data_IF_081511329694
#
_entry.id   IF_081511329694
#
_cell.length_a   1.000
_cell.length_b   1.000
_cell.length_c   1.000
_cell.angle_alpha   90.00
_cell.angle_beta   90.00
_cell.angle_gamma   90.00
#
_symmetry.space_group_name_H-M   'P 1'
#
loop_
_entity.id
_entity.type
_entity.pdbx_description
1 polymer ?
#
# COMPACT_ATOMS: atom_id res chain seq x y z
N UNK A 1 -52.78 41.37 -12.42
CA UNK A 1 -53.47 40.46 -12.27
C UNK A 1 -52.94 38.99 -12.65
N UNK A 2 -53.65 37.66 -12.25
CA UNK A 2 -53.59 37.80 -10.32
C UNK A 2 -53.33 36.50 -10.15
N UNK A 3 -53.24 36.03 -9.07
CA UNK A 3 -52.85 34.84 -8.29
C UNK A 3 -53.30 34.20 -7.98
N UNK A 4 -53.46 32.89 -8.00
CA UNK A 4 -53.44 31.64 -7.19
C UNK A 4 -52.73 31.09 -6.56
N UNK A 5 -52.20 30.41 -5.60
CA UNK A 5 -52.31 29.24 -4.72
C UNK A 5 -53.39 28.21 -4.81
N UNK A 6 -52.65 27.46 -4.13
CA UNK A 6 -53.44 25.84 -3.77
C UNK A 6 -53.25 25.05 -5.02
N UNK A 7 -53.31 23.78 -3.92
CA UNK A 7 -53.63 23.14 -3.11
C UNK A 7 -52.99 21.66 -3.36
N UNK A 8 -52.70 21.05 -1.98
CA UNK A 8 -52.30 19.31 -1.44
C UNK A 8 -52.70 18.93 -2.33
N UNK A 9 -52.14 17.34 -2.38
CA UNK A 9 -52.12 16.16 -2.09
C UNK A 9 -51.45 15.22 -1.80
N UNK A 10 -51.17 14.89 -0.73
CA UNK A 10 -50.94 12.98 -0.66
C UNK A 10 -51.10 12.41 -1.58
N UNK A 11 -49.93 11.03 -1.72
CA UNK A 11 -50.47 9.69 -1.64
C UNK A 11 -49.01 9.26 -1.39
N UNK A 12 -49.36 7.91 0.28
CA UNK A 12 -48.52 7.38 0.10
C UNK A 12 -47.85 6.33 -0.95
N UNK A 13 -47.41 6.00 -1.47
CA UNK A 13 -47.01 3.96 -1.51
C UNK A 13 -46.15 3.58 -1.32
N UNK A 14 -45.82 2.28 -0.16
CA UNK A 14 -44.81 1.72 0.18
C UNK A 14 -44.64 1.10 -1.00
N UNK A 15 -43.20 0.89 -1.18
CA UNK A 15 -42.04 0.55 -2.00
C UNK A 15 -41.35 -0.45 -0.98
N UNK A 16 -41.48 -1.48 -0.44
CA UNK A 16 -40.64 -2.63 0.56
C UNK A 16 -39.76 -2.90 -0.65
N UNK A 17 -38.65 -2.28 -0.89
CA UNK A 17 -37.44 -2.88 -1.77
C UNK A 17 -36.62 -3.88 -0.80
N UNK A 18 -37.00 -5.19 -0.43
CA UNK A 18 -36.06 -5.58 0.06
C UNK A 18 -34.81 -5.79 -0.27
N UNK A 19 -34.25 -5.97 0.70
CA UNK A 19 -32.71 -5.94 0.48
C UNK A 19 -32.59 -7.53 0.56
N UNK A 20 -32.22 -7.76 -0.63
CA UNK A 20 -31.15 -9.05 -0.64
C UNK A 20 -29.75 -9.00 -0.71
N UNK A 21 -29.30 -8.42 0.96
CA UNK A 21 -28.03 -8.40 1.07
C UNK A 21 -27.06 -10.12 0.53
N UNK A 22 -26.06 -9.77 -0.19
CA UNK A 22 -25.57 -11.43 -0.37
C UNK A 22 -25.15 -11.99 0.75
N UNK A 23 -24.87 -12.88 0.97
CA UNK A 23 -23.59 -13.61 2.42
C UNK A 23 -22.45 -13.26 2.20
N UNK A 24 -21.98 -13.09 3.14
CA UNK A 24 -20.47 -13.41 3.55
C UNK A 24 -19.30 -13.43 2.01
N UNK A 25 -18.34 -12.66 2.64
CA UNK A 25 -17.08 -12.90 3.05
C UNK A 25 -16.60 -12.05 3.47
N UNK A 26 -16.25 -12.40 4.58
CA UNK A 26 -15.18 -11.62 6.04
C UNK A 26 -13.97 -11.92 5.62
N UNK A 27 -13.41 -11.11 5.22
CA UNK A 27 -11.97 -10.49 4.90
C UNK A 27 -11.63 -9.25 5.25
N UNK A 28 -12.77 -8.77 6.48
CA UNK A 28 -12.13 -7.03 6.47
C UNK A 28 -11.69 -6.69 7.78
N UNK A 29 -11.29 -7.56 8.68
CA UNK A 29 -10.84 -7.42 9.97
C UNK A 29 -9.38 -7.27 10.00
N UNK A 30 -8.86 -7.69 8.86
CA UNK A 30 -7.21 -8.75 8.83
C UNK A 30 -6.18 -7.57 8.30
N UNK A 31 -6.82 -6.99 7.33
CA UNK A 31 -5.58 -5.49 6.33
C UNK A 31 -5.69 -4.84 7.71
N UNK A 32 -6.57 -4.42 8.27
CA UNK A 32 -6.53 -2.82 9.64
C UNK A 32 -5.27 -3.73 10.70
N UNK A 33 -5.50 -4.77 10.58
CA UNK A 33 -4.32 -5.60 11.61
C UNK A 33 -3.27 -5.38 11.49
N UNK A 34 -2.34 -5.03 10.12
CA UNK A 34 -0.89 -5.30 10.02
C UNK A 34 -0.41 -3.86 10.00
N UNK A 35 -1.12 -2.83 10.37
CA UNK A 35 -0.15 -1.61 10.04
C UNK A 35 0.19 -0.98 9.29
N UNK A 36 -0.35 0.44 8.89
CA UNK A 36 0.32 0.79 7.94
C UNK A 36 1.81 1.16 7.45
N UNK A 37 2.61 -0.02 6.61
CA UNK A 37 4.16 0.25 5.99
C UNK A 37 3.81 1.67 5.02
N UNK A 38 4.99 2.67 5.51
CA UNK A 38 4.65 3.75 4.64
C UNK A 38 6.17 3.88 4.28
N UNK A 39 6.59 4.13 2.62
CA UNK A 39 8.17 3.76 2.63
C UNK A 39 7.90 5.48 1.55
N UNK A 40 9.11 6.49 2.40
CA UNK A 40 8.96 7.37 1.25
C UNK A 40 10.53 7.00 0.37
N UNK A 41 9.95 7.30 -1.04
CA UNK A 41 10.90 7.24 -2.23
C UNK A 41 11.04 8.37 -3.12
N UNK A 42 12.40 8.28 -3.44
CA UNK A 42 12.71 9.80 -4.44
C UNK A 42 13.74 9.12 -5.73
N UNK A 43 13.37 10.04 -6.60
CA UNK A 43 14.42 9.39 -7.96
C UNK A 43 15.37 10.50 -7.62
N UNK A 44 16.78 9.42 -7.82
CA UNK A 44 17.96 10.17 -7.67
C UNK A 44 18.46 10.33 -9.13
N UNK A 45 19.10 11.37 -9.66
CA UNK A 45 19.44 11.38 -11.17
C UNK A 45 20.11 10.29 -11.63
N UNK A 46 20.82 9.87 -11.15
CA UNK A 46 21.70 8.47 -11.29
C UNK A 46 21.18 7.49 -11.74
N UNK A 47 20.09 7.21 -12.43
CA UNK A 47 19.03 5.94 -12.73
C UNK A 47 18.68 5.15 -11.51
N UNK A 48 18.45 6.12 -10.09
CA UNK A 48 18.42 5.17 -9.34
C UNK A 48 16.52 5.37 -8.27
N UNK A 49 15.92 4.97 -7.59
CA UNK A 49 15.24 5.41 -6.92
C UNK A 49 15.92 4.89 -5.59
N UNK A 50 15.86 5.74 -4.51
CA UNK A 50 16.15 5.86 -2.87
C UNK A 50 14.48 5.55 -2.00
N UNK A 51 14.97 5.06 -1.09
CA UNK A 51 13.89 4.31 -0.57
C UNK A 51 14.38 4.65 0.80
N UNK A 52 13.63 5.28 1.73
CA UNK A 52 13.56 5.17 3.17
C UNK A 52 12.36 4.75 4.04
N UNK A 53 12.06 3.96 5.37
CA UNK A 53 10.79 3.19 6.02
C UNK A 53 10.56 4.80 6.99
N UNK A 54 9.22 5.49 6.88
CA UNK A 54 8.80 6.54 7.24
C UNK A 54 7.89 6.08 7.98
N UNK A 55 7.13 4.88 7.51
CA UNK A 55 6.50 3.82 9.30
C UNK A 55 6.64 2.73 8.93
N UNK A 56 6.92 2.20 9.86
CA UNK A 56 6.49 0.62 10.07
C UNK A 56 5.44 0.19 10.52
N UNK A 57 5.34 -1.07 10.33
CA UNK A 57 3.83 -1.83 10.44
C UNK A 57 3.95 -1.77 12.30
N UNK A 58 2.93 -1.51 12.89
CA UNK A 58 2.71 -1.94 14.74
C UNK A 58 2.77 -3.12 14.93
N UNK A 59 2.57 -4.03 13.66
CA UNK A 59 2.18 -5.40 14.04
C UNK A 59 3.22 -6.01 14.38
N UNK A 60 3.61 -7.34 15.63
CA UNK A 60 4.49 -7.79 15.84
C UNK A 60 4.97 -8.73 14.04
N UNK A 61 5.90 -8.98 14.35
CA UNK A 61 7.09 -9.85 13.02
C UNK A 61 6.26 -11.03 13.11
N UNK A 62 6.44 -11.60 14.02
CA UNK A 62 5.59 -13.21 14.21
C UNK A 62 4.29 -13.45 13.03
N UNK A 63 3.57 -12.14 13.56
CA UNK A 63 2.20 -12.29 12.87
C UNK A 63 2.37 -11.62 11.21
N UNK A 64 3.43 -10.94 11.01
CA UNK A 64 3.54 -10.29 9.89
C UNK A 64 3.87 -12.28 8.88
N UNK A 65 5.14 -12.44 9.43
CA UNK A 65 5.70 -13.65 8.71
C UNK A 65 4.92 -14.95 8.08
N UNK A 66 3.63 -14.75 9.38
CA UNK A 66 2.52 -15.83 9.35
C UNK A 66 1.97 -15.09 8.04
N UNK A 67 1.39 -13.87 7.64
CA UNK A 67 0.60 -13.40 6.62
C UNK A 67 1.97 -13.84 5.05
N UNK A 68 3.18 -13.50 5.00
CA UNK A 68 3.74 -13.68 3.99
C UNK A 68 3.88 -14.96 3.18
N UNK A 69 3.93 -15.89 4.58
CA UNK A 69 3.67 -17.65 4.13
C UNK A 69 2.38 -17.81 3.56
N UNK A 70 0.85 -17.14 4.08
CA UNK A 70 -0.09 -17.37 3.24
C UNK A 70 -0.19 -17.18 1.74
N UNK A 71 0.28 -15.53 1.54
CA UNK A 71 0.62 -14.92 0.58
C UNK A 71 1.09 -15.98 -0.60
N UNK A 72 2.42 -16.64 -0.11
CA UNK A 72 3.31 -17.28 -1.14
C UNK A 72 2.80 -18.53 -1.65
N UNK A 73 1.87 -19.31 -0.64
CA UNK A 73 1.16 -20.50 -0.70
C UNK A 73 -0.47 -20.04 -1.33
N UNK A 74 -0.99 -18.70 -2.03
CA UNK A 74 -1.86 -17.93 -2.57
C UNK A 74 -1.55 -18.54 -3.96
N UNK A 75 -0.04 -17.79 -3.75
CA UNK A 75 0.19 -17.12 -5.23
C UNK A 75 1.09 -18.82 -6.33
N UNK A 76 1.12 -19.73 -5.28
CA UNK A 76 2.01 -21.05 -6.18
C UNK A 76 0.84 -21.72 -6.68
N UNK A 77 -0.71 -21.77 -6.88
CA UNK A 77 -1.66 -21.94 -7.97
C UNK A 77 -1.38 -21.68 -9.15
N UNK A 78 -0.63 -20.98 -9.68
CA UNK A 78 -0.94 -20.88 -11.24
C UNK A 78 0.54 -20.04 -11.84
N UNK A 79 1.42 -20.46 -11.27
CA UNK A 79 2.74 -19.70 -11.84
C UNK A 79 3.08 -20.62 -13.16
N UNK A 80 2.75 -20.28 -14.39
CA UNK A 80 3.68 -20.70 -15.50
C UNK A 80 5.61 -20.45 -15.14
N UNK A 81 5.67 -19.88 -14.61
CA UNK A 81 7.02 -19.37 -14.35
C UNK A 81 7.60 -20.59 -13.50
N UNK A 82 9.33 -20.73 -13.36
CA UNK A 82 9.50 -21.98 -13.10
C UNK A 82 9.81 -21.44 -11.32
N UNK A 83 9.92 -22.49 -10.72
CA UNK A 83 9.84 -22.40 -9.23
C UNK A 83 11.06 -20.99 -8.98
N UNK A 84 10.48 -20.11 -8.68
CA UNK A 84 10.92 -19.29 -7.84
C UNK A 84 12.46 -19.66 -6.85
N UNK A 85 13.73 -19.60 -7.45
CA UNK A 85 15.10 -19.76 -6.09
C UNK A 85 14.38 -18.63 -4.67
N UNK A 86 15.41 -18.90 -4.39
CA UNK A 86 14.83 -18.77 -2.69
C UNK A 86 15.08 -16.80 -2.98
N UNK A 87 13.72 -16.22 -2.05
CA UNK A 87 14.35 -14.60 -2.60
C UNK A 87 15.44 -14.22 -2.01
N UNK A 88 16.05 -13.22 -2.62
CA UNK A 88 17.39 -12.46 -1.98
C UNK A 88 16.70 -12.08 -0.68
N UNK A 89 17.92 -12.39 0.29
CA UNK A 89 17.50 -11.61 2.06
C UNK A 89 17.25 -10.44 2.12
N UNK A 90 17.49 -9.45 1.29
CA UNK A 90 17.21 -8.44 1.14
C UNK A 90 15.36 -7.81 1.26
N UNK A 91 15.15 -8.70 0.11
CA UNK A 91 13.68 -8.56 -0.34
C UNK A 91 12.58 -8.84 0.93
N UNK A 92 12.98 -10.42 1.28
CA UNK A 92 13.01 -11.07 2.65
C UNK A 92 12.53 -10.00 3.83
N UNK A 93 13.90 -9.23 3.89
CA UNK A 93 13.48 -8.40 5.11
C UNK A 93 12.69 -7.24 4.76
N UNK A 94 12.55 -6.64 3.31
CA UNK A 94 11.76 -5.50 3.00
C UNK A 94 10.05 -5.88 3.34
N UNK A 95 9.66 -7.32 3.22
CA UNK A 95 8.65 -7.63 3.29
C UNK A 95 8.21 -8.02 4.80
N UNK A 96 8.87 -9.12 5.57
CA UNK A 96 8.98 -9.82 6.78
C UNK A 96 9.02 -8.74 7.55
N UNK A 97 10.07 -8.01 7.61
CA UNK A 97 10.39 -7.23 8.93
C UNK A 97 11.41 -5.96 8.02
N UNK A 98 10.21 -4.94 8.08
CA UNK A 98 10.43 -3.74 7.41
C UNK A 98 11.45 -2.95 8.44
N UNK A 99 10.93 -3.39 9.62
CA UNK A 99 11.72 -2.52 11.05
C UNK A 99 13.22 -2.47 10.91
N UNK A 100 13.99 -3.35 10.85
CA UNK A 100 14.75 -3.21 10.23
C UNK A 100 16.27 -2.31 9.88
N UNK A 101 14.58 -2.09 8.72
CA UNK A 101 15.16 -0.74 8.08
C UNK A 101 15.02 0.55 8.01
N UNK A 102 14.82 1.05 9.83
CA UNK A 102 14.50 2.26 9.64
C UNK A 102 15.14 3.52 9.77
N UNK A 103 16.78 2.66 9.66
CA UNK A 103 17.35 3.86 9.58
C UNK A 103 18.62 3.66 8.46
N UNK A 104 17.68 2.62 7.14
CA UNK A 104 18.83 2.36 5.56
C UNK A 104 18.01 2.88 4.81
N UNK A 105 18.93 3.46 4.02
CA UNK A 105 18.17 4.08 2.68
C UNK A 105 18.63 2.38 2.01
N UNK A 106 17.19 2.46 1.02
CA UNK A 106 17.26 0.99 0.03
C UNK A 106 17.86 1.92 -1.57
N UNK A 107 18.11 1.35 -1.88
CA UNK A 107 18.31 1.48 -3.90
C UNK A 107 18.62 0.83 -4.85
N UNK A 108 17.13 1.35 -5.67
CA UNK A 108 16.68 0.44 -6.67
C UNK A 108 17.37 1.08 -8.10
N UNK A 109 18.24 0.14 -9.18
CA UNK A 109 18.86 0.43 -9.70
C UNK A 109 17.47 0.28 -11.01
N UNK A 110 17.38 1.56 -11.63
CA UNK A 110 16.75 1.67 -13.12
C UNK A 110 17.65 1.00 -14.15
N UNK A 111 18.43 0.68 -13.83
CA UNK A 111 19.62 0.39 -15.06
C UNK A 111 19.70 1.92 -16.33
N UNK A 112 18.97 2.37 -17.03
CA UNK A 112 18.53 3.69 -17.73
C UNK A 112 17.48 4.40 -16.84
N UNK A 113 18.21 5.99 -16.91
CA UNK A 113 16.82 7.08 -17.03
C UNK A 113 15.77 6.79 -17.38
N UNK A 114 14.67 6.72 -16.16
CA UNK A 114 13.22 6.37 -17.24
C UNK A 114 12.52 7.54 -17.95
N UNK A 115 12.09 7.16 -18.92
CA UNK A 115 11.23 8.45 -20.25
C UNK A 115 10.23 8.97 -18.92
N UNK A 116 9.36 8.03 -18.35
CA UNK A 116 8.46 7.94 -17.71
C UNK A 116 8.25 7.57 -16.17
N UNK A 117 8.46 8.48 -14.94
CA UNK A 117 8.58 8.33 -13.67
C UNK A 117 7.38 8.24 -13.03
N UNK A 118 5.98 8.01 -13.83
CA UNK A 118 4.86 7.46 -12.85
C UNK A 118 4.81 6.08 -13.05
N UNK A 119 5.32 5.67 -14.50
CA UNK A 119 5.73 4.13 -14.85
C UNK A 119 7.00 3.64 -13.64
N UNK A 120 7.64 4.07 -13.54
CA UNK A 120 9.11 3.87 -12.90
C UNK A 120 8.35 4.11 -11.11
N UNK A 121 7.89 4.95 -10.96
CA UNK A 121 6.91 5.28 -9.55
C UNK A 121 6.04 3.76 -9.51
N UNK A 122 5.21 2.92 -10.28
CA UNK A 122 4.47 2.13 -9.75
C UNK A 122 5.91 0.68 -9.93
N UNK A 123 6.65 0.50 -10.83
CA UNK A 123 7.59 -0.68 -10.21
C UNK A 123 8.85 -0.59 -8.72
N UNK A 124 8.51 0.54 -8.20
CA UNK A 124 9.39 1.20 -6.95
C UNK A 124 7.81 0.38 -5.94
N UNK A 125 6.41 0.86 -6.22
CA UNK A 125 5.75 0.39 -5.43
C UNK A 125 5.55 -0.88 -5.50
N UNK A 126 6.01 -2.05 -6.20
CA UNK A 126 5.80 -3.51 -6.10
C UNK A 126 6.95 -3.81 -5.73
N UNK A 127 8.19 -2.88 -6.14
CA UNK A 127 9.39 -4.26 -5.34
C UNK A 127 9.05 -3.61 -3.37
N UNK A 128 8.86 -2.57 -3.04
CA UNK A 128 9.00 -2.20 -1.50
C UNK A 128 7.51 -2.89 -1.62
N UNK A 129 6.03 -3.03 -1.80
CA UNK A 129 5.18 -3.70 -1.14
C UNK A 129 4.57 -4.63 -1.88
N UNK A 130 5.31 -5.31 -2.78
CA UNK A 130 4.37 -6.84 -3.79
C UNK A 130 3.03 -6.27 -3.21
N UNK A 131 2.21 -7.28 -3.29
CA UNK A 131 0.91 -7.52 -2.91
C UNK A 131 0.31 -7.06 -1.68
N UNK A 132 1.01 -6.31 -0.68
CA UNK A 132 0.76 -6.06 0.73
C UNK A 132 -0.72 -4.93 0.19
N UNK A 133 -1.63 -5.48 0.88
CA UNK A 133 -2.45 -3.83 0.47
C UNK A 133 -2.21 -2.56 1.38
N UNK A 134 -1.61 -2.79 2.77
CA UNK A 134 -1.59 -2.33 4.19
C UNK A 134 -0.01 -1.49 3.82
N UNK A 135 0.57 -1.76 2.61
CA UNK A 135 1.85 -1.26 2.50
C UNK A 135 1.87 -0.05 1.43
N UNK A 136 2.37 1.20 1.23
CA UNK A 136 2.31 1.98 0.34
C UNK A 136 3.92 2.44 0.27
N UNK A 137 4.74 2.93 -0.72
CA UNK A 137 5.65 3.42 -1.65
C UNK A 137 5.10 4.84 -2.13
N UNK A 138 5.57 5.96 -1.50
CA UNK A 138 5.00 7.72 -1.33
C UNK A 138 6.05 7.90 -2.40
N UNK A 139 5.96 8.37 -3.57
CA UNK A 139 7.07 9.25 -4.53
C UNK A 139 7.64 10.47 -4.05
N UNK A 140 8.45 11.16 -3.35
CA UNK A 140 8.63 12.54 -3.34
C UNK A 140 9.55 13.02 -4.54
N UNK A 141 9.46 14.52 -4.38
CA UNK A 141 10.53 15.27 -5.61
C UNK A 141 11.51 15.16 -5.28
N UNK A 142 11.84 15.31 -4.06
CA UNK A 142 13.09 15.34 -3.72
C UNK A 142 13.63 14.93 -2.62
N UNK A 143 15.16 14.68 -2.24
CA UNK A 143 15.78 14.32 -0.95
C UNK A 143 15.53 15.08 0.34
N UNK A 144 15.01 15.95 -0.28
CA UNK A 144 14.96 17.26 0.76
C UNK A 144 13.13 17.54 1.65
N UNK A 145 12.66 16.54 0.78
CA UNK A 145 11.22 16.34 0.99
C UNK A 145 10.92 15.44 1.77
N UNK A 146 12.09 14.39 1.57
CA UNK A 146 11.80 13.30 2.58
C UNK A 146 12.78 13.97 4.01
N UNK A 147 13.35 14.40 3.59
CA UNK A 147 14.02 14.77 5.55
C UNK A 147 12.99 15.87 6.05
N UNK A 148 12.36 16.33 5.35
CA UNK A 148 11.44 17.79 5.92
C UNK A 148 10.14 16.66 6.42
N UNK A 149 9.85 15.64 5.79
CA UNK A 149 8.58 14.58 6.04
C UNK A 149 8.83 13.73 7.00
N UNK A 150 10.33 13.41 7.54
CA UNK A 150 10.72 13.01 8.71
C UNK A 150 10.90 14.24 9.98
N UNK A 151 11.39 15.22 9.81
CA UNK A 151 11.44 16.53 10.67
C UNK A 151 9.92 16.53 11.24
N UNK A 152 8.69 16.43 10.37
CA UNK A 152 7.57 17.01 10.93
C UNK A 152 6.73 15.90 11.88
N UNK A 153 7.17 14.99 12.09
CA UNK A 153 7.03 13.57 12.88
C UNK A 153 8.00 13.78 14.14
N UNK A 154 7.46 14.48 15.23
CA UNK A 154 7.95 14.37 16.55
C UNK A 154 7.84 13.57 18.00
N UNK A 155 7.07 12.81 17.39
CA UNK A 155 6.83 11.36 18.26
C UNK A 155 7.35 9.94 17.86
N UNK A 156 9.01 10.29 17.20
CA UNK A 156 9.95 9.32 17.23
C UNK A 156 11.21 9.33 17.63
N UNK A 157 11.25 8.93 19.06
CA UNK A 157 12.23 8.83 19.97
C UNK A 157 11.99 7.77 20.67
#
# INVERSE_FOLDING_TARGET
MPKPRSALRTCAALAALGTLAPPGHGQRPLDDALGETLWLCWYNHDSTFRCRLARAPETPPEVRAQYARRADRTSSRRSLYPKRGPLPPIVKTIQEQPDLLRSRTITIPLFTPPRDLAFAATLVQAVMCDIRPACRAQIMRSSTAVIDAFEEDPARD
#
